data_IF_293557795181
#
_entry.id   IF_293557795181
#
_cell.length_a   1.000
_cell.length_b   1.000
_cell.length_c   1.000
_cell.angle_alpha   90.00
_cell.angle_beta   90.00
_cell.angle_gamma   90.00
#
_symmetry.space_group_name_H-M   'P 1'
#
loop_
_entity.id
_entity.type
_entity.pdbx_description
1 polymer ?
#
# COMPACT_ATOMS: atom_id res chain seq x y z
N UNK A 1 16.83 -10.83 -10.63
CA UNK A 1 16.47 -11.08 -9.33
C UNK A 1 14.52 -11.16 -9.01
N UNK A 2 13.94 -9.66 -9.40
CA UNK A 2 12.30 -9.56 -9.60
C UNK A 2 12.02 -10.67 -10.30
N UNK A 3 12.88 -10.78 -11.46
CA UNK A 3 11.76 -11.97 -12.13
C UNK A 3 11.82 -13.26 -12.02
N UNK A 4 12.57 -13.43 -11.57
CA UNK A 4 13.18 -15.00 -11.25
C UNK A 4 11.82 -15.35 -9.89
N UNK A 5 11.59 -14.30 -9.20
CA UNK A 5 10.33 -14.96 -7.91
C UNK A 5 9.27 -13.81 -9.08
N UNK A 6 8.33 -13.71 -9.90
CA UNK A 6 8.05 -12.96 -10.70
C UNK A 6 6.80 -13.94 -11.03
N UNK A 7 5.76 -14.03 -11.11
CA UNK A 7 4.24 -15.00 -12.12
C UNK A 7 3.35 -14.14 -11.84
N UNK A 8 2.03 -14.83 -12.84
CA UNK A 8 1.01 -14.51 -13.12
C UNK A 8 0.76 -14.63 -14.47
N UNK A 9 -0.07 -14.18 -15.43
CA UNK A 9 -0.22 -14.22 -16.77
C UNK A 9 0.70 -13.15 -17.56
N UNK A 10 0.89 -11.86 -16.43
CA UNK A 10 1.77 -10.94 -17.01
C UNK A 10 2.97 -10.48 -16.61
N UNK A 11 3.40 -11.94 -15.13
CA UNK A 11 4.41 -11.25 -14.73
C UNK A 11 4.06 -10.17 -13.15
N UNK A 12 3.17 -9.72 -12.87
CA UNK A 12 2.71 -8.82 -12.03
C UNK A 12 2.59 -9.64 -10.71
N UNK A 13 2.58 -10.53 -10.40
CA UNK A 13 2.54 -11.33 -9.14
C UNK A 13 4.07 -11.79 -8.63
N UNK A 14 4.38 -11.50 -7.26
CA UNK A 14 5.55 -11.58 -6.72
C UNK A 14 5.69 -12.81 -5.65
N UNK A 15 6.43 -13.65 -5.51
CA UNK A 15 7.14 -14.55 -4.08
C UNK A 15 8.28 -14.11 -3.66
N UNK A 16 8.70 -14.32 -2.17
CA UNK A 16 9.73 -13.87 -1.67
C UNK A 16 11.03 -14.86 -2.12
N UNK A 17 11.26 -16.12 -1.92
CA UNK A 17 12.42 -17.36 -2.73
C UNK A 17 12.09 -17.93 -3.35
N UNK A 18 10.75 -18.07 -3.67
CA UNK A 18 9.66 -19.54 -4.45
C UNK A 18 8.56 -19.78 -3.94
N UNK A 19 7.83 -20.59 -4.36
CA UNK A 19 6.34 -20.76 -3.95
C UNK A 19 5.21 -19.93 -4.78
N UNK A 20 4.14 -19.82 -4.27
CA UNK A 20 2.84 -19.25 -4.94
C UNK A 20 3.06 -17.32 -4.63
N UNK A 21 2.34 -16.55 -5.52
CA UNK A 21 2.48 -15.53 -5.07
C UNK A 21 2.00 -15.13 -3.61
N UNK A 22 2.61 -13.79 -2.83
CA UNK A 22 1.70 -13.17 -1.55
C UNK A 22 1.33 -11.68 -1.67
N UNK A 23 0.98 -11.58 -1.29
CA UNK A 23 0.05 -10.36 -0.90
C UNK A 23 1.23 -9.42 -0.54
N UNK A 24 2.02 -9.32 0.53
CA UNK A 24 2.85 -8.68 0.79
C UNK A 24 4.41 -8.03 -0.51
N UNK A 25 4.69 -9.40 -0.72
CA UNK A 25 5.82 -9.40 -1.92
C UNK A 25 5.13 -8.96 -2.92
N UNK A 26 4.02 -9.70 -3.37
CA UNK A 26 3.14 -8.58 -4.60
C UNK A 26 3.20 -7.45 -4.33
N UNK A 27 2.91 -6.92 -3.68
CA UNK A 27 2.82 -5.20 -3.39
C UNK A 27 4.36 -4.57 -3.15
N UNK A 28 5.13 -5.21 -2.69
CA UNK A 28 6.24 -4.78 -2.59
C UNK A 28 6.95 -4.94 -3.91
N UNK A 29 7.29 -5.82 -4.94
CA UNK A 29 7.41 -6.19 -6.05
C UNK A 29 6.72 -4.95 -6.81
N UNK A 30 5.34 -5.00 -6.81
CA UNK A 30 5.29 -3.69 -7.76
C UNK A 30 5.62 -2.78 -8.06
N UNK A 31 5.75 -1.95 -6.20
CA UNK A 31 6.61 -0.72 -6.18
C UNK A 31 7.88 -0.48 -6.13
N UNK A 32 8.41 -2.13 -6.39
CA UNK A 32 10.08 -1.58 -6.90
C UNK A 32 10.19 -1.85 -8.20
N UNK A 33 9.10 -2.38 -9.27
CA UNK A 33 8.59 -1.84 -10.48
C UNK A 33 8.47 -0.53 -10.71
N UNK A 34 7.63 -0.25 -9.81
CA UNK A 34 7.15 1.99 -10.33
C UNK A 34 8.57 2.20 -9.61
N UNK A 35 9.25 1.87 -8.54
CA UNK A 35 10.60 2.79 -8.93
C UNK A 35 11.75 2.83 -9.64
N UNK A 36 11.70 1.16 -10.57
CA UNK A 36 12.36 1.17 -11.91
C UNK A 36 11.86 1.56 -13.36
N UNK A 37 11.20 2.89 -12.54
CA UNK A 37 10.23 3.64 -13.68
C UNK A 37 9.20 2.55 -14.60
N UNK A 38 8.94 1.26 -14.33
CA UNK A 38 8.05 0.12 -15.09
C UNK A 38 6.83 1.53 -15.53
N UNK A 39 6.09 1.92 -16.52
CA UNK A 39 4.82 2.70 -16.34
C UNK A 39 3.97 1.82 -16.04
N UNK A 40 3.10 2.37 -15.76
CA UNK A 40 1.38 2.04 -15.28
C UNK A 40 0.51 1.28 -15.70
N UNK A 41 0.95 1.58 -17.11
CA UNK A 41 0.26 1.14 -18.44
C UNK A 41 0.87 -0.75 -18.69
N UNK A 42 1.90 -1.18 -18.31
CA UNK A 42 2.54 -2.17 -18.45
C UNK A 42 2.10 -3.42 -18.06
N UNK A 43 1.46 -4.15 -18.59
CA UNK A 43 0.33 -5.57 -17.98
C UNK A 43 0.82 -5.89 -17.16
N UNK A 44 1.86 -6.22 -16.17
CA UNK A 44 2.28 -6.27 -14.53
C UNK A 44 1.57 -5.31 -13.90
N UNK A 45 1.09 -4.39 -14.07
CA UNK A 45 1.27 -2.97 -12.75
C UNK A 45 -0.55 -3.60 -13.28
N UNK A 46 -1.41 -3.70 -13.43
CA UNK A 46 -3.03 -3.74 -13.69
C UNK A 46 -3.14 -4.93 -13.01
N UNK A 47 -1.95 -6.13 -13.63
CA UNK A 47 -2.39 -7.30 -12.98
C UNK A 47 -1.86 -7.28 -11.52
N UNK A 48 -1.20 -6.52 -11.48
CA UNK A 48 -0.22 -6.76 -9.68
C UNK A 48 -1.38 -6.14 -8.64
N UNK A 49 -1.95 -4.86 -9.27
CA UNK A 49 -3.07 -3.92 -8.72
C UNK A 49 -3.89 -4.64 -8.71
N UNK A 50 -4.82 -5.32 -9.24
CA UNK A 50 -6.23 -6.13 -9.26
C UNK A 50 -5.93 -7.46 -8.38
N UNK A 51 -4.75 -7.73 -8.34
CA UNK A 51 -4.30 -9.35 -7.52
C UNK A 51 -4.53 -8.19 -6.02
N UNK A 52 -4.07 -7.09 -5.40
CA UNK A 52 -4.40 -6.38 -4.51
C UNK A 52 -5.19 -6.21 -4.08
N UNK A 53 -6.12 -5.30 -4.92
CA UNK A 53 -7.35 -5.23 -4.83
C UNK A 53 -8.52 -6.34 -4.46
N UNK A 54 -8.40 -7.61 -4.64
CA UNK A 54 -8.82 -8.70 -4.11
C UNK A 54 -8.27 -9.25 -2.54
N UNK A 55 -7.26 -8.35 -2.21
CA UNK A 55 -6.89 -8.71 -0.68
C UNK A 55 -7.15 -7.53 0.24
N UNK A 56 -7.76 -6.94 0.04
CA UNK A 56 -8.24 -5.39 0.25
C UNK A 56 -7.73 -5.48 2.07
N UNK A 57 -7.51 -4.15 2.59
CA UNK A 57 -7.27 -4.24 4.28
C UNK A 57 -8.55 -4.67 4.61
N UNK A 58 -8.00 -5.25 6.19
CA UNK A 58 -8.49 -5.60 7.26
C UNK A 58 -8.43 -4.98 8.14
N UNK A 59 -9.19 -5.14 9.40
CA UNK A 59 -9.16 -4.91 10.81
C UNK A 59 -7.98 -5.22 11.84
N UNK A 60 -7.36 -6.69 11.37
CA UNK A 60 -6.39 -6.88 11.86
C UNK A 60 -5.28 -6.55 10.80
N UNK A 61 -4.72 -5.83 10.22
CA UNK A 61 -3.80 -5.67 9.48
C UNK A 61 -2.59 -6.57 9.30
N UNK A 62 -1.78 -7.26 8.69
CA UNK A 62 -0.82 -7.30 8.70
C UNK A 62 0.43 -5.97 8.42
N UNK A 63 0.52 -5.05 8.77
CA UNK A 63 1.50 -4.14 8.61
C UNK A 63 2.23 -3.99 7.31
N UNK A 64 3.20 -4.70 6.79
CA UNK A 64 4.05 -4.94 6.56
C UNK A 64 3.48 -4.82 5.38
N UNK A 65 2.34 -5.50 4.99
CA UNK A 65 1.99 -5.90 3.57
C UNK A 65 0.87 -4.12 3.20
N UNK A 66 0.38 -3.85 4.68
CA UNK A 66 -0.58 -2.36 4.65
C UNK A 66 0.10 -1.51 4.12
N UNK A 67 1.58 -1.41 4.37
CA UNK A 67 2.03 -0.04 3.88
C UNK A 67 2.80 -0.63 2.72
N UNK A 68 3.37 -1.48 2.10
CA UNK A 68 3.82 -1.44 0.76
C UNK A 68 2.35 -1.75 -0.15
N UNK A 69 1.03 -2.07 0.31
CA UNK A 69 0.63 -1.95 -0.70
C UNK A 69 -0.14 -0.24 -0.85
N UNK A 70 -0.30 -0.21 0.28
CA UNK A 70 -0.75 1.61 0.28
C UNK A 70 0.38 2.31 -0.56
N UNK A 71 1.34 2.77 -0.61
CA UNK A 71 2.52 2.27 -1.69
C UNK A 71 2.02 2.29 -3.00
N UNK A 72 1.97 1.05 -3.38
CA UNK A 72 2.05 0.35 -4.87
C UNK A 72 0.60 0.66 -5.40
N UNK A 73 -0.10 1.10 -4.67
CA UNK A 73 -1.48 1.96 -4.83
C UNK A 73 -2.06 2.91 -5.18
N UNK A 74 -1.37 4.18 -4.25
CA UNK A 74 -1.22 5.16 -4.43
C UNK A 74 -0.46 5.23 -5.64
N UNK A 75 0.63 4.81 -6.06
CA UNK A 75 1.52 5.12 -7.39
C UNK A 75 0.73 4.51 -8.56
N UNK A 76 -0.35 3.73 -8.44
CA UNK A 76 -0.79 3.11 -9.60
C UNK A 76 -2.05 4.35 -9.83
N UNK A 77 -2.65 4.85 -8.67
CA UNK A 77 -3.53 5.54 -8.61
C UNK A 77 -5.30 5.17 -8.96
N UNK A 78 -5.95 5.91 -9.33
CA UNK A 78 -7.01 5.36 -9.93
C UNK A 78 -8.57 4.38 -8.67
N UNK A 79 -9.45 3.85 -9.28
CA UNK A 79 -10.11 3.14 -8.00
C UNK A 79 -10.09 2.20 -7.44
N UNK A 80 -8.95 1.46 -7.32
CA UNK A 80 -8.21 1.14 -6.35
C UNK A 80 -7.44 1.41 -5.11
N UNK A 81 -6.95 2.47 -5.70
CA UNK A 81 -6.46 3.21 -4.40
C UNK A 81 -7.47 4.10 -3.67
N UNK A 82 -8.36 4.58 -4.36
CA UNK A 82 -9.84 5.25 -4.14
C UNK A 82 -10.04 4.42 -2.90
N UNK A 83 -10.70 3.37 -3.54
CA UNK A 83 -11.25 2.26 -2.19
C UNK A 83 -10.27 1.83 -0.97
N UNK A 84 -8.78 1.54 -1.46
CA UNK A 84 -7.88 1.58 -0.53
C UNK A 84 -7.46 2.45 0.32
N UNK A 85 -7.32 3.49 -0.06
CA UNK A 85 -7.36 4.72 1.11
C UNK A 85 -8.77 4.74 1.98
N UNK A 86 -10.11 4.98 0.97
CA UNK A 86 -11.19 5.08 2.03
C UNK A 86 -10.97 4.28 3.46
N UNK A 87 -10.82 2.59 2.95
CA UNK A 87 -10.36 1.34 4.22
C UNK A 87 -9.63 2.13 4.82
N UNK A 88 -8.51 2.57 4.66
CA UNK A 88 -7.73 2.98 5.33
C UNK A 88 -7.54 4.26 6.26
N UNK A 89 -8.36 5.03 6.02
CA UNK A 89 -9.06 5.88 6.52
C UNK A 89 -10.47 5.86 7.57
N UNK A 90 -11.18 4.38 7.24
CA UNK A 90 -11.64 4.31 8.36
C UNK A 90 -11.26 3.19 9.29
N UNK A 91 -10.26 2.12 8.64
CA UNK A 91 -9.60 1.13 9.74
C UNK A 91 -8.61 1.66 10.83
N UNK A 92 -7.57 2.33 10.14
CA UNK A 92 -6.46 2.54 11.55
C UNK A 92 -7.32 3.47 12.60
N UNK A 93 -8.30 4.60 12.00
CA UNK A 93 -8.64 5.22 13.67
C UNK A 93 -9.85 4.22 14.39
N UNK A 94 -10.70 3.30 13.79
CA UNK A 94 -11.08 2.57 14.11
C UNK A 94 -10.20 1.79 15.48
N UNK A 95 -8.98 1.09 15.01
CA UNK A 95 -8.11 0.29 15.52
C UNK A 95 -7.10 1.32 16.44
N UNK A 96 -6.92 1.90 16.34
CA UNK A 96 -5.88 2.54 17.33
C UNK A 96 -6.50 3.01 18.79
N UNK A 97 -5.65 2.69 19.27
CA UNK A 97 -5.84 2.80 21.09
C UNK A 97 -6.49 4.58 21.02
N UNK A 98 -7.37 4.30 22.14
CA UNK A 98 -8.09 5.89 22.40
C UNK A 98 -7.90 6.12 23.62
N UNK A 99 -7.51 5.38 24.61
CA UNK A 99 -7.14 5.30 26.11
C UNK A 99 -6.12 4.75 26.52
N UNK A 100 -5.79 5.21 27.91
CA UNK A 100 -4.54 4.46 28.30
C UNK A 100 -3.65 4.78 27.92
N UNK A 101 -2.06 4.32 28.67
CA UNK A 101 -0.73 4.48 28.60
C UNK A 101 -0.58 4.67 27.00
N UNK A 102 -1.10 3.68 26.52
CA UNK A 102 -0.74 3.67 24.69
C UNK A 102 -1.25 4.09 23.86
N UNK A 103 -2.32 5.23 23.97
CA UNK A 103 -3.24 5.97 23.40
C UNK A 103 -2.25 6.72 22.15
N UNK A 104 -3.03 6.82 21.19
CA UNK A 104 -2.24 7.03 19.57
C UNK A 104 -1.52 6.17 18.89
N UNK A 105 -1.55 5.01 19.45
CA UNK A 105 -0.64 3.59 18.75
C UNK A 105 -1.44 2.74 18.46
N UNK A 106 -0.92 1.98 18.05
CA UNK A 106 -1.54 0.26 17.19
C UNK A 106 -0.86 -0.85 17.75
N UNK A 107 -1.88 -1.82 18.29
CA UNK A 107 -1.78 -2.97 18.82
C UNK A 107 -0.60 -3.87 17.65
N UNK A 108 0.28 -4.69 18.09
CA UNK A 108 0.98 -5.46 17.00
C UNK A 108 -0.01 -6.54 16.60
N UNK A 109 -0.05 -6.52 15.44
CA UNK A 109 -1.31 -7.76 14.33
C UNK A 109 -0.62 -8.44 13.38
N UNK A 110 -1.01 -9.54 13.21
CA UNK A 110 -0.49 -10.10 12.11
C UNK A 110 1.00 -11.20 12.63
N UNK A 111 1.16 -11.96 11.77
CA UNK A 111 2.13 -13.09 12.25
C UNK A 111 3.53 -12.47 12.03
N UNK A 112 3.78 -10.93 11.73
CA UNK A 112 5.11 -10.35 11.47
C UNK A 112 5.09 -9.23 12.51
N UNK A 113 4.46 -8.86 12.91
CA UNK A 113 4.20 -7.72 13.97
C UNK A 113 5.02 -8.40 15.13
N UNK A 114 5.35 -9.23 15.61
CA UNK A 114 5.92 -9.87 16.89
C UNK A 114 7.44 -9.14 16.82
N UNK A 115 8.11 -9.16 16.47
CA UNK A 115 9.78 -8.70 15.80
C UNK A 115 9.94 -7.51 16.37
N UNK A 116 9.33 -6.52 15.63
CA UNK A 116 9.21 -4.81 15.89
C UNK A 116 7.95 -4.56 16.90
N UNK A 117 7.26 -4.99 17.37
CA UNK A 117 6.22 -4.75 18.38
C UNK A 117 5.68 -3.40 18.19
N UNK A 118 4.95 -2.94 19.12
CA UNK A 118 4.36 -1.90 18.72
C UNK A 118 4.64 -0.57 17.89
N UNK A 119 6.07 -0.48 18.19
CA UNK A 119 7.15 0.68 17.68
C UNK A 119 6.84 0.59 16.03
N UNK A 120 6.58 -0.49 15.58
CA UNK A 120 6.79 -0.83 14.27
C UNK A 120 5.50 -1.11 13.63
N UNK A 121 4.00 -1.21 14.11
CA UNK A 121 2.46 -1.35 13.97
C UNK A 121 2.83 -0.11 14.12
N UNK A 122 2.67 1.40 14.82
CA UNK A 122 2.73 2.63 14.80
C UNK A 122 3.45 3.42 14.37
N UNK A 123 4.65 3.15 13.87
CA UNK A 123 5.38 3.82 12.83
C UNK A 123 4.78 3.28 11.26
N UNK A 124 3.99 2.18 10.86
CA UNK A 124 3.86 1.93 9.57
C UNK A 124 2.14 2.20 9.70
N UNK A 125 1.55 2.14 10.42
CA UNK A 125 0.15 2.86 10.32
C UNK A 125 0.06 4.29 10.31
N UNK A 126 1.12 5.34 10.64
CA UNK A 126 1.46 6.39 9.97
C UNK A 126 1.82 6.86 9.10
N UNK A 127 2.72 6.12 8.68
CA UNK A 127 3.58 6.48 7.23
C UNK A 127 2.82 5.99 6.12
N UNK A 128 1.83 5.37 6.43
CA UNK A 128 0.42 4.77 5.20
C UNK A 128 -0.32 6.04 5.55
N UNK A 129 -0.99 6.21 6.33
CA UNK A 129 -2.00 7.94 6.75
C UNK A 129 -1.18 8.79 6.12
N UNK A 130 -0.19 9.15 6.20
CA UNK A 130 0.63 10.44 5.16
C UNK A 130 1.12 10.24 4.11
N UNK A 131 0.95 9.08 3.29
CA UNK A 131 1.52 8.64 2.11
C UNK A 131 1.39 9.35 0.88
N UNK A 132 0.33 10.05 1.12
CA UNK A 132 -0.63 11.26 -0.21
C UNK A 132 -0.04 12.37 0.34
N UNK A 133 0.58 12.83 1.09
CA UNK A 133 1.21 14.48 1.51
C UNK A 133 2.63 14.37 1.13
N UNK A 134 2.99 13.02 1.20
CA UNK A 134 4.63 13.23 1.22
C UNK A 134 5.10 12.33 0.08
N UNK A 135 4.55 11.93 -0.86
CA UNK A 135 4.76 11.18 -1.37
C UNK A 135 4.14 11.78 -3.15
N UNK A 136 5.01 12.54 -3.81
CA UNK A 136 4.28 13.25 -5.43
C UNK A 136 4.43 11.59 -6.02
N UNK A 137 2.74 11.60 -6.98
CA UNK A 137 2.59 10.11 -8.26
C UNK A 137 3.78 9.94 -8.77
N UNK A 138 4.75 9.28 -8.91
CA UNK A 138 6.12 9.66 -9.70
C UNK A 138 5.65 9.61 -11.39
N UNK A 139 4.57 9.18 -11.80
CA UNK A 139 3.59 9.22 -12.99
C UNK A 139 2.60 10.18 -13.03
N UNK A 140 2.25 11.28 -12.30
CA UNK A 140 1.32 12.36 -12.05
C UNK A 140 0.28 11.08 -11.98
N UNK A 141 -0.80 12.35 -11.32
CA UNK A 141 -2.26 12.02 -10.99
C UNK A 141 -2.75 11.67 -12.30
N UNK A 142 -3.69 10.56 -12.02
CA UNK A 142 -4.15 9.71 -13.03
C UNK A 142 -5.88 9.43 -12.97
N UNK A 143 -6.76 9.85 -13.51
CA UNK A 143 -8.13 9.98 -13.72
C UNK A 143 -8.54 11.67 -12.72
N UNK A 144 -9.62 11.34 -12.25
CA UNK A 144 -10.14 12.02 -11.00
C UNK A 144 -9.14 12.67 -9.71
N UNK A 145 -8.05 12.58 -9.54
CA UNK A 145 -7.06 12.20 -8.41
C UNK A 145 -6.24 13.47 -8.62
N UNK A 146 -6.31 14.23 -9.82
CA UNK A 146 -6.02 15.75 -9.62
C UNK A 146 -6.16 16.40 -9.13
N UNK A 147 -5.17 17.12 -7.74
CA UNK A 147 -5.55 17.95 -6.89
C UNK A 147 -6.58 19.38 -7.52
N UNK A 148 -7.23 19.97 -6.91
CA UNK A 148 -7.72 20.58 -7.11
C UNK A 148 -6.91 22.52 -7.44
N UNK A 149 -6.72 22.93 -8.47
CA UNK A 149 -6.20 23.85 -8.60
C UNK A 149 -6.31 25.00 -7.20
N UNK A 150 -5.07 25.43 -6.76
CA UNK A 150 -6.27 26.64 -5.25
C UNK A 150 -6.22 27.69 -6.18
N UNK A 151 -7.30 28.50 -7.01
CA UNK A 151 -7.07 29.53 -7.24
C UNK A 151 -6.89 30.51 -6.02
N UNK A 152 -5.42 31.08 -6.92
CA UNK A 152 -4.89 32.74 -6.00
C UNK A 152 -6.12 33.71 -6.10
N UNK A 153 -6.60 33.71 -4.90
CA UNK A 153 -7.56 34.82 -4.81
C UNK A 153 -7.00 36.18 -5.21
N UNK A 154 -7.98 37.00 -5.74
CA UNK A 154 -7.05 38.62 -6.69
C UNK A 154 -7.18 39.51 -5.60
#
# INVERSE_FOLDING_TARGET
YMDTVSSGKHGGLYAYTGGGPNRAMTASGMFCRQLDLVPPTDPRMPEGAEYLGRHMLQQNPNYYYMYYATLALYQHQGPLWKEWNEKLKETLPLIQKKIGPERGSWDPGGQHARAGGRVVSTTLSVLSLEVYYRLLPMYGFRGADVPAAKQKGN
#
